data_IF_110946163368
#
_entry.id   IF_110946163368
#
_cell.length_a   1.000
_cell.length_b   1.000
_cell.length_c   1.000
_cell.angle_alpha   90.00
_cell.angle_beta   90.00
_cell.angle_gamma   90.00
#
_symmetry.space_group_name_H-M   'P 1'
#
loop_
_entity.id
_entity.type
_entity.pdbx_description
1 polymer ?
#
# COMPACT_ATOMS: atom_id res chain seq x y z
N UNK A 1 6.96 -2.89 1.56
CA UNK A 1 6.60 -1.79 1.14
C UNK A 1 6.27 -2.24 -0.34
N UNK A 2 4.91 -1.43 -0.44
CA UNK A 2 4.56 -2.17 -2.33
C UNK A 2 3.80 -0.65 -2.68
N UNK A 3 3.04 -0.95 -4.12
CA UNK A 3 1.89 -0.21 -4.23
C UNK A 3 0.46 -0.76 -4.52
N UNK A 4 -0.12 -0.07 -3.90
CA UNK A 4 -1.69 -0.04 -4.36
C UNK A 4 -2.26 0.20 -5.44
N UNK A 5 -2.19 -0.12 -6.53
CA UNK A 5 -2.31 0.55 -8.16
C UNK A 5 -3.85 0.38 -8.55
N UNK A 6 -4.20 1.68 -9.41
CA UNK A 6 -5.66 1.98 -10.02
C UNK A 6 -6.87 2.11 -9.18
N UNK A 7 -6.37 2.40 -7.57
CA UNK A 7 -7.72 2.95 -6.63
C UNK A 7 -8.11 3.91 -7.54
N UNK A 8 -9.79 3.59 -7.76
CA UNK A 8 -10.46 4.38 -8.52
C UNK A 8 -10.88 5.57 -7.41
N UNK A 9 -11.40 6.81 -8.38
CA UNK A 9 -12.22 7.97 -7.69
C UNK A 9 -13.81 7.70 -8.37
N UNK A 10 -14.25 6.60 -7.27
CA UNK A 10 -15.70 6.42 -7.62
C UNK A 10 -17.02 7.40 -7.10
N UNK A 11 -17.77 7.91 -7.73
CA UNK A 11 -18.62 8.88 -7.46
C UNK A 11 -20.16 7.97 -7.76
N UNK A 12 -21.14 7.98 -6.42
CA UNK A 12 -22.23 7.12 -6.81
C UNK A 12 -23.44 8.21 -7.49
N UNK A 13 -24.23 7.54 -8.33
CA UNK A 13 -25.34 8.24 -8.87
C UNK A 13 -26.46 8.71 -7.84
N UNK A 14 -26.78 7.81 -7.09
CA UNK A 14 -27.87 8.17 -5.59
C UNK A 14 -26.95 8.32 -4.23
N UNK A 15 -28.05 9.21 -3.53
CA UNK A 15 -27.00 9.43 -2.33
C UNK A 15 -27.11 7.83 -1.87
N UNK A 16 -26.26 8.05 -0.85
CA UNK A 16 -26.53 6.63 0.49
C UNK A 16 -27.59 6.87 1.81
N UNK A 17 -28.71 6.19 1.58
CA UNK A 17 -29.71 6.63 2.47
C UNK A 17 -29.49 6.00 3.91
N UNK A 18 -29.37 6.44 5.02
CA UNK A 18 -29.16 6.40 6.05
C UNK A 18 -29.48 4.78 6.60
N UNK A 19 -28.71 4.05 7.33
CA UNK A 19 -28.88 2.54 7.33
C UNK A 19 -30.12 2.42 8.60
N UNK A 20 -31.09 1.51 8.34
CA UNK A 20 -32.23 1.73 9.27
C UNK A 20 -32.01 0.36 10.20
N UNK A 21 -32.45 0.18 10.92
CA UNK A 21 -32.73 -1.12 11.93
C UNK A 21 -33.58 -2.02 11.12
N UNK A 22 -33.10 -3.33 11.13
CA UNK A 22 -33.60 -4.04 9.81
C UNK A 22 -33.55 -3.74 8.61
N UNK A 23 -32.70 -3.22 8.11
CA UNK A 23 -32.48 -2.92 6.41
C UNK A 23 -30.94 -2.89 6.45
N UNK A 24 -30.53 -4.04 5.36
CA UNK A 24 -29.31 -3.93 4.76
C UNK A 24 -29.07 -2.66 3.89
N UNK A 25 -27.69 -2.43 3.70
CA UNK A 25 -27.61 -0.98 3.19
C UNK A 25 -27.56 -1.19 2.01
N UNK A 26 -28.47 -0.25 1.43
CA UNK A 26 -28.49 -0.60 -0.69
C UNK A 26 -28.04 0.37 -0.72
N UNK A 27 -26.78 -0.26 -2.01
CA UNK A 27 -26.45 0.71 -2.90
C UNK A 27 -26.35 0.22 -4.30
N UNK A 28 -26.47 1.24 -5.34
CA UNK A 28 -26.95 1.27 -6.44
C UNK A 28 -25.70 0.99 -7.40
N UNK A 29 -25.57 -0.44 -8.18
CA UNK A 29 -24.53 -0.61 -8.82
C UNK A 29 -23.83 0.46 -10.10
N UNK A 30 -24.86 2.00 -10.34
CA UNK A 30 -24.00 2.71 -11.26
C UNK A 30 -23.43 3.99 -10.48
N UNK A 31 -22.20 4.14 -10.85
CA UNK A 31 -21.16 4.74 -10.69
C UNK A 31 -20.36 5.62 -11.69
N UNK A 32 -19.92 6.93 -11.28
CA UNK A 32 -19.48 7.95 -12.47
C UNK A 32 -17.71 7.68 -11.91
N UNK A 33 -16.81 7.31 -12.87
CA UNK A 33 -15.10 7.49 -12.42
C UNK A 33 -14.83 8.60 -13.27
N UNK A 34 -14.10 9.17 -12.20
CA UNK A 34 -12.98 10.68 -11.59
C UNK A 34 -11.78 10.24 -12.24
N UNK A 35 -11.17 8.81 -12.26
CA UNK A 35 -10.24 8.54 -12.79
C UNK A 35 -9.46 7.75 -11.74
N UNK A 36 -8.24 7.75 -11.97
CA UNK A 36 -7.27 6.55 -10.68
C UNK A 36 -6.42 7.24 -9.81
N UNK A 37 -5.78 6.65 -8.83
CA UNK A 37 -4.22 7.13 -8.30
C UNK A 37 -3.66 5.80 -7.78
N UNK A 38 -2.62 5.63 -7.86
CA UNK A 38 -1.66 4.61 -7.02
C UNK A 38 -1.34 5.34 -5.69
N UNK A 39 -1.10 4.55 -4.27
CA UNK A 39 -0.86 4.65 -3.48
C UNK A 39 0.34 3.64 -3.03
N UNK A 40 1.26 4.11 -3.05
CA UNK A 40 3.22 3.96 -2.40
C UNK A 40 2.58 3.46 -1.10
N UNK A 41 3.62 2.79 -0.27
CA UNK A 41 3.44 2.63 0.87
C UNK A 41 4.63 1.79 1.63
N UNK A 42 5.38 2.52 2.59
CA UNK A 42 6.15 1.69 3.58
C UNK A 42 5.83 1.56 4.46
N UNK A 43 5.59 0.21 5.62
CA UNK A 43 5.08 -0.21 7.19
C UNK A 43 6.33 -0.16 7.58
N UNK A 44 6.82 0.31 8.68
CA UNK A 44 7.46 -0.08 9.56
C UNK A 44 7.02 -1.35 10.45
N UNK A 45 7.28 -2.47 10.50
CA UNK A 45 6.61 -3.41 11.15
C UNK A 45 6.52 -3.33 12.90
N UNK A 46 7.50 -2.99 12.94
CA UNK A 46 7.73 -2.80 14.78
C UNK A 46 7.23 -1.61 15.55
N UNK A 47 6.60 -0.56 14.62
CA UNK A 47 5.81 0.48 15.25
C UNK A 47 4.66 0.70 14.74
N UNK A 48 4.11 0.10 13.32
CA UNK A 48 3.54 0.57 12.70
C UNK A 48 3.37 1.84 11.74
N UNK A 49 4.23 2.43 11.86
CA UNK A 49 4.39 3.91 11.15
C UNK A 49 4.29 3.19 9.55
N UNK A 50 3.40 4.40 8.60
CA UNK A 50 4.04 4.06 7.24
C UNK A 50 3.97 5.45 7.28
N UNK A 51 5.01 5.26 6.16
CA UNK A 51 5.74 5.85 5.25
C UNK A 51 4.49 6.00 4.12
N UNK A 52 3.92 6.61 3.42
CA UNK A 52 3.37 6.85 2.15
C UNK A 52 3.32 7.93 1.12
N UNK A 53 2.80 7.32 -0.11
CA UNK A 53 2.97 8.41 -1.72
C UNK A 53 1.77 8.33 -2.20
N UNK A 54 0.84 9.19 -2.73
CA UNK A 54 -0.01 9.06 -3.66
C UNK A 54 0.55 9.66 -4.76
N UNK A 55 0.65 9.01 -6.19
CA UNK A 55 0.96 9.05 -7.39
C UNK A 55 0.11 8.60 -8.22
N UNK A 56 -0.03 9.55 -9.66
CA UNK A 56 -0.88 9.88 -10.69
C UNK A 56 -0.66 8.54 -11.63
N UNK A 57 0.90 7.87 -11.43
CA UNK A 57 0.99 6.43 -12.30
C UNK A 57 1.53 5.65 -11.37
N UNK A 58 2.44 4.53 -11.65
CA UNK A 58 2.62 3.34 -10.87
C UNK A 58 4.35 2.79 -11.64
N UNK A 59 4.98 3.59 -12.24
CA UNK A 59 6.18 3.18 -13.23
C UNK A 59 7.51 3.60 -12.61
N UNK A 60 8.43 3.30 -12.80
CA UNK A 60 9.85 3.25 -12.33
C UNK A 60 10.06 4.35 -11.85
N UNK A 61 9.39 5.90 -12.34
CA UNK A 61 9.91 6.90 -11.79
C UNK A 61 9.44 7.50 -10.60
N UNK A 62 8.28 6.69 -10.67
CA UNK A 62 7.36 7.17 -9.26
C UNK A 62 7.59 6.10 -8.19
N UNK A 63 8.13 4.81 -8.52
CA UNK A 63 8.83 4.13 -7.46
C UNK A 63 10.06 4.79 -6.86
N UNK A 64 11.46 5.66 -7.48
CA UNK A 64 12.56 5.86 -7.36
C UNK A 64 12.21 7.16 -6.18
N UNK A 65 11.29 8.06 -7.04
CA UNK A 65 10.44 9.33 -6.38
C UNK A 65 9.92 8.62 -5.00
N UNK A 66 9.35 7.41 -4.63
CA UNK A 66 8.61 7.05 -3.05
C UNK A 66 10.10 6.08 -2.47
N UNK A 67 11.04 6.08 -3.38
CA UNK A 67 12.43 5.56 -2.68
C UNK A 67 13.45 6.40 -2.06
N UNK A 68 13.58 7.71 -2.84
CA UNK A 68 14.20 8.74 -2.31
C UNK A 68 13.09 9.55 -1.34
N UNK A 69 11.98 9.53 -1.02
CA UNK A 69 11.00 10.15 0.30
C UNK A 69 11.38 9.24 1.42
N UNK A 70 11.82 7.93 1.38
CA UNK A 70 12.21 6.69 2.02
C UNK A 70 13.19 7.53 2.86
N UNK A 71 14.37 7.38 1.82
CA UNK A 71 15.46 7.46 2.20
C UNK A 71 15.76 8.75 3.21
N UNK A 72 15.00 10.29 2.77
CA UNK A 72 14.70 11.20 3.52
C UNK A 72 13.83 11.14 4.62
N UNK A 73 13.23 10.17 4.97
CA UNK A 73 12.55 10.08 6.06
C UNK A 73 13.25 9.28 7.33
N UNK A 74 14.12 8.69 6.85
CA UNK A 74 15.19 7.96 8.03
C UNK A 74 16.53 8.01 7.62
N UNK A 75 16.89 9.38 7.81
CA UNK A 75 18.31 9.66 7.81
C UNK A 75 19.50 9.10 8.07
N UNK A 76 20.44 8.33 7.48
CA UNK A 76 21.42 7.76 8.66
C UNK A 76 20.62 6.86 9.23
N UNK A 77 19.77 5.81 8.61
CA UNK A 77 18.97 4.44 9.10
C UNK A 77 19.53 3.38 8.27
N UNK A 78 20.05 2.51 8.76
CA UNK A 78 19.96 0.66 7.88
C UNK A 78 18.21 0.63 7.63
N UNK A 79 18.14 0.54 6.08
CA UNK A 79 16.97 0.12 5.89
C UNK A 79 17.19 -1.32 5.39
N UNK A 80 16.08 -2.08 5.37
CA UNK A 80 15.82 -3.52 4.78
C UNK A 80 14.42 -3.42 4.22
N UNK A 81 14.30 -2.68 2.84
CA UNK A 81 12.96 -3.08 2.20
C UNK A 81 12.30 -4.18 1.54
N UNK A 82 11.33 -4.67 2.18
CA UNK A 82 11.24 -5.82 1.78
C UNK A 82 9.61 -5.86 0.82
N UNK A 83 9.55 -6.15 -0.57
CA UNK A 83 8.79 -5.55 -1.62
C UNK A 83 8.39 -7.51 -2.37
N UNK A 84 7.75 -7.25 -3.40
CA UNK A 84 7.33 -8.09 -4.46
C UNK A 84 8.33 -7.74 -5.27
N UNK A 85 7.80 -9.41 -6.48
CA UNK A 85 8.81 -9.16 -7.44
C UNK A 85 8.74 -8.32 -8.84
N UNK A 86 7.51 -7.46 -8.52
CA UNK A 86 7.23 -6.59 -9.53
C UNK A 86 8.31 -6.16 -10.44
N UNK A 87 7.88 -6.03 -11.63
CA UNK A 87 8.73 -5.50 -12.61
C UNK A 87 9.28 -4.36 -12.50
N UNK A 88 8.48 -3.50 -12.21
CA UNK A 88 9.38 -1.77 -12.12
C UNK A 88 10.41 -1.66 -11.12
N UNK A 89 10.88 -2.30 -9.71
CA UNK A 89 11.42 -2.77 -8.77
C UNK A 89 12.67 -3.01 -9.10
N UNK A 90 13.05 -3.99 -10.51
CA UNK A 90 14.12 -4.14 -11.59
C UNK A 90 14.64 -3.78 -12.31
N UNK A 91 14.19 -2.87 -12.32
CA UNK A 91 14.83 -1.62 -13.31
C UNK A 91 15.67 -1.21 -13.51
N UNK A 92 16.86 -0.94 -14.51
CA UNK A 92 18.07 -0.50 -14.54
C UNK A 92 18.34 1.00 -13.30
N UNK A 93 17.38 1.36 -13.72
CA UNK A 93 17.36 3.04 -12.81
C UNK A 93 17.13 2.99 -11.38
N UNK A 94 16.17 1.88 -11.04
CA UNK A 94 16.11 1.53 -9.73
C UNK A 94 17.28 0.75 -9.07
N UNK A 95 17.90 -0.08 -9.91
CA UNK A 95 19.20 -0.81 -9.69
C UNK A 95 20.45 -0.03 -9.31
N UNK A 96 20.68 0.97 -10.12
CA UNK A 96 21.79 1.85 -10.37
C UNK A 96 21.48 2.82 -8.71
N UNK A 97 20.16 3.25 -8.55
CA UNK A 97 20.07 3.95 -7.80
C UNK A 97 20.04 3.45 -6.00
N UNK A 98 19.76 1.91 -5.82
CA UNK A 98 20.08 0.66 -4.79
C UNK A 98 21.41 0.81 -4.55
N UNK A 99 22.21 0.90 -5.74
CA UNK A 99 23.26 0.89 -5.46
C UNK A 99 24.63 1.73 -4.99
N UNK A 100 23.84 3.10 -5.27
CA UNK A 100 24.24 4.13 -4.55
C UNK A 100 24.06 4.51 -3.52
N UNK A 101 22.92 4.19 -2.57
CA UNK A 101 22.52 3.79 -1.66
C UNK A 101 22.56 2.74 -0.08
N UNK A 102 23.96 2.14 0.20
CA UNK A 102 23.91 1.23 0.54
C UNK A 102 23.44 0.68 1.68
N UNK A 103 22.75 1.82 2.13
CA UNK A 103 22.01 2.02 3.59
C UNK A 103 20.54 1.25 3.40
N UNK A 104 20.53 1.45 2.13
CA UNK A 104 19.18 0.46 1.83
C UNK A 104 19.33 -0.93 0.92
N UNK A 105 18.65 -2.09 2.02
CA UNK A 105 19.06 -3.30 1.35
C UNK A 105 17.54 -3.74 0.80
N UNK A 106 17.17 -3.75 -0.63
CA UNK A 106 15.99 -4.66 -1.09
C UNK A 106 15.90 -5.87 -1.32
N UNK A 107 14.58 -6.44 -0.20
CA UNK A 107 14.60 -7.97 0.01
C UNK A 107 13.53 -8.18 -1.04
N UNK A 108 13.57 -9.38 -1.91
CA UNK A 108 12.46 -9.28 -2.76
C UNK A 108 11.59 -11.15 -2.17
N UNK A 109 9.95 -11.05 -1.64
CA UNK A 109 9.45 -12.37 -1.58
C UNK A 109 9.77 -13.00 -2.59
N UNK A 110 9.79 -14.46 -2.26
CA UNK A 110 9.22 -15.86 -3.17
C UNK A 110 8.64 -15.55 -3.91
N UNK A 111 8.67 -16.37 -5.47
CA UNK A 111 7.77 -16.36 -6.37
C UNK A 111 6.01 -16.93 -5.54
N UNK A 112 4.96 -16.14 -5.65
CA UNK A 112 3.73 -16.37 -5.23
C UNK A 112 3.93 -16.07 -3.33
N UNK A 113 4.94 -15.14 -2.58
CA UNK A 113 4.94 -15.18 -1.89
C UNK A 113 4.62 -13.97 -1.26
N UNK A 114 3.34 -12.87 -2.03
CA UNK A 114 2.76 -11.76 -1.89
C UNK A 114 2.03 -11.95 0.11
N UNK A 115 1.68 -13.09 0.49
CA UNK A 115 1.20 -12.84 1.50
C UNK A 115 2.16 -12.45 2.51
N UNK A 116 3.67 -12.73 2.31
CA UNK A 116 4.67 -12.00 3.30
C UNK A 116 4.70 -10.71 3.78
N UNK A 117 4.27 -10.24 2.51
CA UNK A 117 4.35 -8.76 2.61
C UNK A 117 3.07 -8.07 3.61
N UNK A 118 3.63 -7.99 5.02
CA UNK A 118 2.53 -6.75 5.54
C UNK A 118 1.89 -5.64 5.35
N UNK A 119 2.84 -4.85 4.16
CA UNK A 119 2.00 -3.84 3.67
C UNK A 119 0.61 -4.09 3.47
N UNK A 120 0.36 -5.24 2.29
CA UNK A 120 -0.73 -5.64 1.88
C UNK A 120 -1.89 -6.11 2.48
N UNK A 121 -1.40 -6.33 3.62
CA UNK A 121 -2.61 -5.96 5.11
C UNK A 121 -3.15 -4.59 5.76
N UNK A 122 -2.00 -3.69 5.98
CA UNK A 122 -2.56 -2.28 5.78
C UNK A 122 -3.38 -1.75 4.84
N UNK A 123 -3.09 -1.95 3.30
CA UNK A 123 -3.61 -1.88 1.98
C UNK A 123 -4.95 -2.24 2.18
N UNK A 124 -5.15 -3.66 2.77
CA UNK A 124 -6.76 -4.34 2.82
C UNK A 124 -7.48 -3.40 3.89
N UNK A 125 -6.86 -2.40 5.03
CA UNK A 125 -7.16 -1.67 6.16
C UNK A 125 -7.84 -0.46 5.90
N UNK A 126 -6.81 0.08 4.77
CA UNK A 126 -7.34 1.53 4.42
C UNK A 126 -8.33 1.63 3.15
N UNK A 127 -8.40 0.28 2.35
CA UNK A 127 -9.17 -0.02 1.26
C UNK A 127 -10.35 -0.14 2.04
N UNK A 128 -10.40 -1.02 3.33
CA UNK A 128 -12.05 -1.48 3.81
C UNK A 128 -12.68 0.06 4.52
N UNK A 129 -11.76 0.80 5.16
CA UNK A 129 -11.95 2.05 6.38
C UNK A 129 -12.25 3.12 5.17
N UNK A 130 -11.41 3.31 4.63
CA UNK A 130 -11.67 4.42 3.79
C UNK A 130 -12.00 4.72 2.19
N UNK A 131 -11.37 3.81 1.58
CA UNK A 131 -11.81 3.64 0.14
C UNK A 131 -13.30 3.29 -0.33
N UNK A 132 -13.43 1.73 -0.13
CA UNK A 132 -14.13 0.69 -0.50
C UNK A 132 -15.28 1.48 -0.17
N UNK A 133 -15.82 2.37 0.79
CA UNK A 133 -17.01 3.23 0.92
C UNK A 133 -17.12 4.45 1.19
N UNK A 134 -15.97 5.19 0.68
CA UNK A 134 -16.16 6.61 0.10
C UNK A 134 -16.59 6.42 -1.25
N UNK A 135 -17.22 8.13 -1.14
CA UNK A 135 -17.77 8.74 -2.58
C UNK A 135 -16.40 10.04 -2.92
N UNK A 136 -16.10 9.73 -4.28
CA UNK A 136 -15.24 10.62 -4.64
C UNK A 136 -15.65 11.05 -5.90
N UNK A 137 -15.57 12.58 -5.83
CA UNK A 137 -15.99 13.55 -7.23
C UNK A 137 -14.72 14.14 -8.46
N UNK A 138 -13.62 13.25 -7.52
CA UNK A 138 -12.09 13.50 -8.37
C UNK A 138 -11.18 12.58 -7.77
N UNK A 139 -10.26 12.58 -8.08
CA UNK A 139 -8.70 12.20 -7.87
C UNK A 139 -8.55 12.79 -6.84
N UNK A 140 -8.81 14.27 -6.48
CA UNK A 140 -7.64 15.28 -5.35
C UNK A 140 -8.47 14.98 -4.34
N UNK A 141 -9.69 14.90 -4.62
CA UNK A 141 -10.96 14.42 -3.35
C UNK A 141 -10.32 13.32 -2.82
N UNK A 142 -10.27 11.74 -3.63
CA UNK A 142 -10.00 10.65 -3.14
C UNK A 142 -8.40 10.47 -2.51
N UNK A 143 -7.19 11.11 -3.07
CA UNK A 143 -6.36 11.55 -2.49
C UNK A 143 -6.14 12.49 -1.11
N UNK A 144 -7.25 13.47 -1.18
CA UNK A 144 -6.90 13.74 0.28
C UNK A 144 -7.79 13.44 1.39
N UNK A 145 -8.58 12.22 0.84
CA UNK A 145 -8.99 10.88 2.23
C UNK A 145 -8.03 10.19 2.46
N UNK A 146 -7.45 9.72 1.22
CA UNK A 146 -6.15 8.79 1.70
C UNK A 146 -4.97 9.54 2.29
N UNK A 147 -4.66 10.48 2.38
CA UNK A 147 -3.14 11.00 2.86
C UNK A 147 -4.19 11.36 4.73
N UNK A 148 -5.46 11.76 4.77
CA UNK A 148 -6.31 11.86 6.15
C UNK A 148 -6.11 10.65 7.08
N UNK A 149 -6.44 9.60 5.95
CA UNK A 149 -6.39 8.63 6.84
C UNK A 149 -5.17 7.94 7.27
N UNK A 150 -4.00 8.16 6.46
CA UNK A 150 -2.73 8.03 6.47
C UNK A 150 -2.11 8.95 8.24
N UNK A 151 -2.56 9.98 8.13
CA UNK A 151 -1.95 10.70 9.35
C UNK A 151 -2.89 10.34 10.80
N UNK A 152 -4.36 9.88 10.30
CA UNK A 152 -4.79 9.48 11.46
C UNK A 152 -4.49 8.05 12.17
N UNK A 153 -4.01 7.35 11.33
CA UNK A 153 -2.93 5.96 11.32
C UNK A 153 -2.12 5.69 11.73
N UNK A 154 -1.30 7.07 11.34
CA UNK A 154 0.01 7.40 12.60
C UNK A 154 -0.05 7.43 13.79
N UNK A 155 -0.92 8.79 14.06
CA UNK A 155 -0.99 8.71 15.07
C UNK A 155 -1.90 7.88 16.28
N UNK A 156 -2.22 6.70 15.81
CA UNK A 156 -2.74 5.76 16.35
C UNK A 156 -2.11 4.50 15.93
N UNK A 157 -0.99 4.40 15.35
CA UNK A 157 -0.11 3.46 15.09
C UNK A 157 -0.24 2.21 15.93
N UNK A 158 0.11 0.82 15.67
CA UNK A 158 0.79 0.05 16.56
C UNK A 158 1.22 -1.05 15.59
N UNK A 159 1.90 -1.84 16.58
CA UNK A 159 3.28 -3.09 15.70
C UNK A 159 2.17 -4.02 14.49
N UNK A 160 2.51 -4.58 13.70
CA UNK A 160 2.07 -5.80 12.89
C UNK A 160 3.09 -6.84 13.68
N UNK A 161 2.24 -7.78 13.76
CA UNK A 161 2.71 -9.03 14.52
C UNK A 161 2.18 -10.34 13.31
N UNK A 162 3.11 -11.29 12.51
CA UNK A 162 3.12 -12.13 12.02
C UNK A 162 2.79 -12.97 13.26
N UNK A 163 1.16 -13.74 12.97
CA UNK A 163 0.36 -15.05 13.26
C UNK A 163 1.02 -16.49 13.33
N UNK A 164 2.35 -16.35 12.10
CA UNK A 164 2.92 -17.69 11.95
C UNK A 164 4.11 -17.84 12.39
N UNK A 165 4.61 -18.65 12.84
CA UNK A 165 6.50 -18.51 13.29
C UNK A 165 7.09 -18.80 12.37
N UNK A 166 8.09 -18.15 12.56
CA UNK A 166 9.56 -18.08 11.45
C UNK A 166 9.30 -19.74 10.53
N UNK A 167 9.36 -20.36 11.41
CA UNK A 167 9.40 -21.99 11.10
C UNK A 167 8.19 -22.27 9.87
N UNK A 168 6.91 -22.01 10.56
CA UNK A 168 5.82 -22.20 9.69
C UNK A 168 5.96 -21.54 8.45
N UNK A 169 6.14 -20.31 8.42
CA UNK A 169 6.63 -19.33 7.21
C UNK A 169 7.41 -19.98 6.26
N UNK A 170 8.55 -20.40 6.67
CA UNK A 170 9.71 -20.94 5.94
C UNK A 170 8.98 -22.54 5.27
N UNK A 171 8.44 -23.32 6.11
CA UNK A 171 7.73 -24.70 5.32
C UNK A 171 7.10 -24.16 4.67
N UNK A 172 6.32 -23.12 4.76
CA UNK A 172 5.48 -22.58 3.73
C UNK A 172 5.54 -21.84 1.86
N UNK A 173 6.72 -20.94 2.44
CA UNK A 173 7.38 -20.22 1.70
C UNK A 173 8.23 -21.20 0.38
N UNK A 174 8.84 -22.56 1.06
CA UNK A 174 9.37 -23.53 0.17
C UNK A 174 8.94 -23.99 -1.18
N UNK A 175 9.30 -23.84 -2.58
CA UNK A 175 8.56 -24.45 -3.85
C UNK A 175 8.18 -25.55 -3.24
N UNK A 176 7.13 -26.54 -3.49
CA UNK A 176 6.83 -28.08 -3.26
C UNK A 176 7.59 -28.59 -5.17
N UNK A 177 9.06 -29.18 -5.01
CA UNK A 177 9.71 -30.16 -5.74
C UNK A 177 9.00 -30.61 -6.26
N UNK A 178 8.64 -30.56 -7.19
CA UNK A 178 7.59 -31.66 -8.52
C UNK A 178 8.60 -32.72 -8.72
#
# INVERSE_FOLDING_TARGET
MDEKSQIQALDRTAPMLPTQPGQIERRTHDYKRHGTTTLFAALQIATGQVTAAVKPRHRHQEFLAFLRQIDRAYPGQELHLVMDNYATHKKAEVRDWLAQHPNITAHFTPTSGSWLNLVEVWFGIIDRQAIRRGVFTSVKDLNAKIRAFINGWNDRKHPFVWTKTAEDILKKAQPKTN
#
